data_IF_870508313892
#
_entry.id   IF_870508313892
#
_cell.length_a   1.000
_cell.length_b   1.000
_cell.length_c   1.000
_cell.angle_alpha   90.00
_cell.angle_beta   90.00
_cell.angle_gamma   90.00
#
_symmetry.space_group_name_H-M   'P 1'
#
loop_
_entity.id
_entity.type
_entity.pdbx_description
1 polymer ?
#
# COMPACT_ATOMS: atom_id res chain seq x y z
N UNK A 1 -9.92 17.72 -1.50
CA UNK A 1 -10.45 16.39 -0.77
C UNK A 1 -10.94 16.93 -0.01
N UNK A 2 -12.42 16.69 -0.09
CA UNK A 2 -12.63 16.59 1.83
C UNK A 2 -12.81 14.93 2.43
N UNK A 3 -11.59 14.76 3.49
CA UNK A 3 -11.87 14.22 4.50
C UNK A 3 -12.62 14.39 5.56
N UNK A 4 -13.55 13.21 6.15
CA UNK A 4 -14.07 13.18 6.94
C UNK A 4 -14.03 11.93 7.83
N UNK A 5 -14.16 12.07 9.09
CA UNK A 5 -13.53 11.31 9.84
C UNK A 5 -15.00 10.35 10.21
N UNK A 6 -15.23 9.21 10.04
CA UNK A 6 -16.07 8.77 10.71
C UNK A 6 -16.56 8.71 12.04
N UNK A 7 -17.98 9.89 12.14
CA UNK A 7 -18.38 10.20 13.62
C UNK A 7 -18.96 9.14 14.59
N UNK A 8 -18.98 9.21 15.97
CA UNK A 8 -18.56 8.30 16.70
C UNK A 8 -20.19 7.59 16.98
N UNK A 9 -20.98 7.93 16.43
CA UNK A 9 -22.37 7.14 16.77
C UNK A 9 -22.54 6.08 15.51
N UNK A 10 -22.36 6.35 14.13
CA UNK A 10 -22.12 5.73 13.12
C UNK A 10 -21.16 4.72 12.87
N UNK A 11 -19.87 4.97 14.07
CA UNK A 11 -18.73 4.46 14.12
C UNK A 11 -18.96 3.11 15.47
N UNK A 12 -19.86 3.05 15.87
CA UNK A 12 -20.11 1.71 17.11
C UNK A 12 -20.68 1.00 16.00
N UNK A 13 -21.77 1.14 15.45
CA UNK A 13 -22.78 0.36 14.86
C UNK A 13 -22.07 -0.24 13.92
N UNK A 14 -21.23 0.84 13.05
CA UNK A 14 -20.27 -0.19 11.55
C UNK A 14 -18.40 -0.50 12.26
N UNK A 15 -18.12 -0.38 13.25
CA UNK A 15 -17.72 -0.79 14.10
C UNK A 15 -17.34 -2.32 14.54
N UNK A 16 -18.75 -2.42 15.41
CA UNK A 16 -19.13 -3.66 15.85
C UNK A 16 -19.69 -4.73 14.52
N UNK A 17 -20.28 -4.19 13.67
CA UNK A 17 -20.34 -5.22 12.02
C UNK A 17 -19.59 -5.41 11.46
N UNK A 18 -18.09 -4.68 11.72
CA UNK A 18 -16.76 -4.90 10.88
C UNK A 18 -16.21 -6.06 11.74
N UNK A 19 -16.00 -5.93 13.42
CA UNK A 19 -15.44 -6.61 14.29
C UNK A 19 -16.02 -7.86 14.01
N UNK A 20 -17.81 -8.21 13.49
CA UNK A 20 -18.02 -9.39 13.62
C UNK A 20 -17.65 -10.14 12.22
N UNK A 21 -16.82 -9.27 11.51
CA UNK A 21 -16.63 -9.99 9.62
C UNK A 21 -15.71 -9.16 9.03
N UNK A 22 -14.81 -8.29 9.37
CA UNK A 22 -13.82 -7.92 8.55
C UNK A 22 -13.76 -8.23 7.22
N UNK A 23 -13.69 -9.22 6.90
CA UNK A 23 -13.31 -9.41 5.50
C UNK A 23 -14.67 -9.14 4.79
N UNK A 24 -16.03 -9.80 4.86
CA UNK A 24 -17.36 -9.36 4.33
C UNK A 24 -17.19 -7.83 4.20
N UNK A 25 -16.75 -7.08 4.89
CA UNK A 25 -17.20 -5.54 5.03
C UNK A 25 -16.01 -5.13 3.66
N UNK A 26 -14.79 -5.67 4.01
CA UNK A 26 -13.98 -4.64 3.27
C UNK A 26 -14.36 -4.99 1.86
N UNK A 27 -14.57 -6.80 1.28
CA UNK A 27 -14.87 -6.67 0.10
C UNK A 27 -16.05 -6.32 -0.12
N UNK A 28 -16.92 -5.89 0.19
CA UNK A 28 -18.15 -5.29 -0.08
C UNK A 28 -18.21 -3.70 -0.73
N UNK A 29 -16.92 -3.12 -0.17
CA UNK A 29 -16.45 -1.86 -0.67
C UNK A 29 -16.26 -1.85 -2.29
N UNK A 30 -17.01 -0.58 -2.82
CA UNK A 30 -16.78 -0.44 -4.34
C UNK A 30 -15.35 -0.33 -4.61
N UNK A 31 -14.64 -0.52 -5.38
CA UNK A 31 -13.12 -0.24 -5.99
C UNK A 31 -13.29 1.33 -6.25
N UNK A 32 -14.22 1.35 -7.47
CA UNK A 32 -14.33 2.58 -7.83
C UNK A 32 -15.70 3.09 -8.03
N UNK A 33 -15.92 3.37 -6.57
CA UNK A 33 -17.18 4.37 -6.15
C UNK A 33 -17.31 5.18 -5.59
N UNK A 34 -17.70 6.11 -6.06
CA UNK A 34 -17.70 7.81 -4.86
C UNK A 34 -16.69 7.55 -4.06
N UNK A 35 -17.20 6.93 -2.71
CA UNK A 35 -16.60 7.09 -1.65
C UNK A 35 -15.34 5.65 -1.51
N UNK A 36 -13.79 6.29 -0.97
CA UNK A 36 -12.66 5.34 -0.79
C UNK A 36 -12.77 5.86 0.52
N UNK A 37 -11.85 4.26 1.31
CA UNK A 37 -11.33 4.31 2.50
C UNK A 37 -9.72 4.58 2.94
N UNK A 38 -9.41 4.96 4.30
CA UNK A 38 -8.31 4.83 4.61
C UNK A 38 -8.74 3.51 5.65
N UNK A 39 -8.20 2.53 5.57
CA UNK A 39 -8.59 1.76 6.90
C UNK A 39 -7.35 1.15 7.93
N UNK A 40 -7.45 1.31 8.98
CA UNK A 40 -6.30 1.69 10.31
C UNK A 40 -6.65 0.12 10.59
N UNK A 41 -5.43 -0.97 10.24
CA UNK A 41 -5.98 -2.23 10.91
C UNK A 41 -4.98 -3.50 11.09
N UNK A 42 -5.09 -4.49 12.01
CA UNK A 42 -3.91 -5.12 11.77
C UNK A 42 -4.36 -6.91 11.27
N UNK A 43 -3.24 -7.12 10.39
CA UNK A 43 -3.07 -7.95 9.20
C UNK A 43 -2.03 -9.02 9.23
N UNK A 44 -2.64 -10.27 9.24
CA UNK A 44 -1.38 -10.69 9.35
C UNK A 44 -1.80 -11.90 7.86
N UNK A 45 -0.36 -12.59 7.42
CA UNK A 45 0.06 -13.49 6.32
C UNK A 45 -0.22 -14.92 7.26
N UNK A 46 -1.07 -15.86 7.06
CA UNK A 46 -1.37 -17.12 7.85
C UNK A 46 -0.19 -18.40 7.37
N UNK A 47 0.79 -19.11 7.96
CA UNK A 47 1.59 -19.79 7.79
C UNK A 47 1.68 -20.68 6.22
N UNK A 48 0.25 -21.09 6.10
CA UNK A 48 0.02 -21.52 4.79
C UNK A 48 0.56 -20.80 3.98
N UNK A 49 0.18 -19.97 3.75
CA UNK A 49 0.84 -18.83 2.94
C UNK A 49 2.08 -17.81 2.59
N UNK A 50 3.38 -18.32 3.28
CA UNK A 50 4.67 -17.94 3.38
C UNK A 50 5.36 -18.65 2.31
N UNK A 51 5.33 -19.62 1.80
CA UNK A 51 5.44 -20.22 0.63
C UNK A 51 5.44 -18.93 -0.61
N UNK A 52 4.16 -19.52 -0.60
CA UNK A 52 3.55 -18.24 -1.85
C UNK A 52 3.90 -16.94 -2.25
N UNK A 53 4.62 -16.15 -0.80
CA UNK A 53 4.26 -14.81 -0.85
C UNK A 53 5.96 -14.80 -0.52
N UNK A 54 6.36 -15.46 -0.26
CA UNK A 54 8.38 -15.02 0.06
C UNK A 54 9.07 -14.45 -0.60
N UNK A 55 9.06 -13.91 -1.81
CA UNK A 55 9.64 -13.47 -2.78
C UNK A 55 8.95 -12.40 -2.93
N UNK A 56 7.54 -11.61 -2.81
CA UNK A 56 6.90 -10.77 -3.01
C UNK A 56 5.79 -10.40 -2.16
N UNK A 57 5.73 -10.50 -0.56
CA UNK A 57 5.12 -10.17 0.40
C UNK A 57 4.35 -8.53 -0.04
N UNK A 58 3.09 -8.96 0.78
CA UNK A 58 2.21 -7.92 0.57
C UNK A 58 2.07 -7.00 2.13
N UNK A 59 1.82 -5.54 1.93
CA UNK A 59 1.93 -4.73 3.38
C UNK A 59 3.31 -4.15 3.60
N UNK A 60 3.87 -3.57 2.48
CA UNK A 60 5.55 -3.20 3.03
C UNK A 60 5.43 -2.36 3.97
N UNK A 61 6.51 -2.24 5.23
CA UNK A 61 6.89 -0.95 6.29
C UNK A 61 8.21 -0.40 5.80
N UNK A 62 8.08 0.55 6.33
CA UNK A 62 9.67 1.48 6.22
C UNK A 62 10.17 0.87 7.96
N UNK A 63 11.45 0.25 7.88
CA UNK A 63 12.23 -0.31 9.09
C UNK A 63 13.73 0.08 9.26
N UNK A 64 14.34 0.80 10.24
CA UNK A 64 15.25 0.84 9.96
C UNK A 64 16.43 -0.59 10.25
N UNK A 65 17.74 -0.93 10.46
CA UNK A 65 18.23 -2.14 11.07
C UNK A 65 18.04 -3.36 10.86
N UNK A 66 17.18 -4.25 9.42
CA UNK A 66 16.81 -5.05 9.68
C UNK A 66 17.54 -6.21 8.56
N UNK A 67 18.96 -5.98 9.45
CA UNK A 67 20.22 -7.37 9.47
C UNK A 67 19.78 -8.51 10.17
N UNK A 68 19.26 -10.15 9.88
CA UNK A 68 19.57 -10.70 11.14
C UNK A 68 20.97 -10.67 11.59
N UNK A 69 21.59 -11.48 12.79
CA UNK A 69 22.36 -11.93 12.86
C UNK A 69 23.43 -12.63 12.27
N UNK A 70 23.00 -13.44 11.70
CA UNK A 70 23.59 -14.13 10.78
C UNK A 70 24.10 -13.61 9.21
N UNK A 71 23.60 -12.25 8.76
CA UNK A 71 23.81 -11.46 7.69
C UNK A 71 24.94 -10.77 8.41
N UNK A 72 24.87 -10.01 9.34
CA UNK A 72 26.27 -9.41 10.27
C UNK A 72 27.19 -10.05 10.20
N UNK A 73 27.04 -11.35 10.91
CA UNK A 73 28.09 -12.15 10.84
C UNK A 73 28.68 -12.77 9.94
N UNK A 74 28.07 -13.00 8.49
CA UNK A 74 28.73 -13.35 6.99
C UNK A 74 29.20 -11.76 6.62
N UNK A 75 28.60 -10.81 6.82
CA UNK A 75 29.25 -9.68 6.41
C UNK A 75 30.76 -9.02 7.28
N UNK A 76 30.80 -9.41 8.55
CA UNK A 76 32.12 -9.77 9.13
C UNK A 76 33.35 -10.68 8.41
N UNK A 77 32.61 -11.69 7.96
CA UNK A 77 33.62 -12.37 7.81
C UNK A 77 34.10 -12.61 6.41
N UNK A 78 33.05 -11.57 5.29
CA UNK A 78 33.77 -11.20 4.12
C UNK A 78 33.55 -9.86 4.24
N UNK A 79 34.47 -9.14 4.96
CA UNK A 79 35.04 -7.65 4.53
C UNK A 79 33.90 -6.52 4.15
N UNK A 80 32.63 -7.19 4.23
CA UNK A 80 31.15 -6.21 3.67
C UNK A 80 31.09 -5.49 4.33
N UNK A 81 31.27 -5.32 5.73
CA UNK A 81 31.10 -4.14 6.65
C UNK A 81 30.16 -3.20 6.08
N UNK A 82 31.24 -2.46 5.84
CA UNK A 82 30.56 -0.89 5.44
C UNK A 82 29.57 -0.64 5.29
N UNK A 83 29.08 -1.94 3.81
CA UNK A 83 27.61 -1.79 3.74
C UNK A 83 26.69 -2.48 4.14
N UNK A 84 26.73 -2.65 5.86
CA UNK A 84 26.21 -3.44 6.61
C UNK A 84 25.67 -2.05 7.55
N UNK A 85 26.85 -1.18 7.83
CA UNK A 85 26.67 0.11 8.67
C UNK A 85 25.58 1.19 8.00
N UNK A 86 25.56 1.32 6.53
CA UNK A 86 24.47 2.43 6.38
C UNK A 86 23.21 1.55 6.44
N UNK A 87 23.05 1.21 7.22
CA UNK A 87 21.19 0.61 7.90
C UNK A 87 20.82 1.36 8.20
N UNK A 88 20.82 2.23 8.58
CA UNK A 88 19.94 2.82 9.62
C UNK A 88 19.22 3.83 9.03
N UNK A 89 19.57 4.18 8.09
CA UNK A 89 18.13 4.59 7.53
C UNK A 89 17.15 3.76 6.66
N UNK A 90 15.82 4.01 7.35
CA UNK A 90 14.52 3.52 7.19
C UNK A 90 14.27 3.00 5.49
N UNK A 91 14.39 2.02 5.34
CA UNK A 91 13.78 1.56 3.87
C UNK A 91 12.48 0.46 3.94
N UNK A 92 12.26 0.37 3.06
CA UNK A 92 10.76 -0.06 2.71
C UNK A 92 11.10 -1.69 2.60
N UNK A 93 10.69 -2.40 3.95
CA UNK A 93 11.04 -4.09 3.48
C UNK A 93 9.47 -4.64 3.61
N UNK A 94 9.55 -5.67 2.53
CA UNK A 94 8.42 -6.31 2.38
C UNK A 94 8.72 -7.89 3.13
N UNK A 95 8.09 -8.30 4.02
CA UNK A 95 8.46 -9.17 5.35
C UNK A 95 6.73 -9.35 5.26
N UNK A 96 6.84 -11.09 5.67
CA UNK A 96 5.32 -11.78 6.72
C UNK A 96 5.15 -11.45 8.00
N UNK A 97 6.23 -10.78 8.48
CA UNK A 97 5.64 -10.29 10.02
C UNK A 97 4.31 -9.43 10.16
N UNK A 98 3.31 -10.23 10.90
CA UNK A 98 2.23 -9.47 11.26
C UNK A 98 2.34 -8.06 11.42
N UNK A 99 1.41 -6.94 10.53
CA UNK A 99 1.27 -5.70 11.03
C UNK A 99 0.17 -5.37 11.69
N UNK A 100 0.28 -4.80 12.78
CA UNK A 100 -0.60 -3.95 14.00
C UNK A 100 -0.72 -2.64 13.15
N UNK A 101 -1.90 -2.17 13.44
CA UNK A 101 -1.92 -0.87 12.60
C UNK A 101 -1.80 -0.17 12.35
N UNK A 102 -1.54 -1.16 10.67
CA UNK A 102 -1.25 -0.68 9.70
C UNK A 102 -2.36 0.16 9.07
N UNK A 103 -1.82 1.69 8.68
CA UNK A 103 -3.00 2.70 7.54
C UNK A 103 -2.88 1.67 6.23
N UNK A 104 -4.01 1.16 5.48
CA UNK A 104 -4.02 0.91 4.38
C UNK A 104 -5.18 1.19 3.37
N UNK A 105 -4.89 1.71 2.21
CA UNK A 105 -6.20 2.07 1.07
C UNK A 105 -6.94 0.73 1.25
N UNK A 106 -8.41 1.00 1.08
CA UNK A 106 -8.96 -0.11 0.84
C UNK A 106 -8.86 -1.30 -0.23
N UNK A 107 -8.54 -0.89 -1.32
CA UNK A 107 -8.73 -1.62 -2.08
C UNK A 107 -7.11 -2.60 -3.03
N UNK A 108 -6.24 -2.31 -1.47
CA UNK A 108 -5.05 -2.69 -1.17
C UNK A 108 -5.58 -3.85 -0.45
N UNK A 109 -6.18 -3.57 0.50
CA UNK A 109 -6.85 -4.35 1.90
C UNK A 109 -7.69 -5.40 0.57
N UNK A 110 -8.44 -5.41 0.06
CA UNK A 110 -9.45 -6.15 -0.82
C UNK A 110 -8.74 -7.00 -1.54
N UNK A 111 -7.73 -6.56 -2.06
CA UNK A 111 -6.59 -7.82 -3.12
C UNK A 111 -5.85 -8.55 -1.69
N UNK A 112 -5.30 -8.44 -0.53
CA UNK A 112 -4.58 -9.11 0.52
C UNK A 112 -5.45 -9.61 0.91
N UNK A 113 -6.65 -9.58 1.08
CA UNK A 113 -7.61 -10.89 1.59
C UNK A 113 -8.22 -11.56 0.34
N UNK A 114 -8.36 -11.24 -0.88
CA UNK A 114 -8.62 -12.24 -1.90
C UNK A 114 -7.45 -13.02 -1.98
N UNK A 115 -6.21 -12.70 -1.79
CA UNK A 115 -4.93 -13.34 -1.48
C UNK A 115 -4.99 -14.54 -0.30
N UNK A 116 -5.84 -14.41 0.60
CA UNK A 116 -5.71 -14.65 1.72
C UNK A 116 -5.06 -14.30 3.29
N UNK A 117 -4.77 -13.38 3.19
CA UNK A 117 -4.16 -12.45 4.45
C UNK A 117 -5.65 -12.18 4.94
N UNK A 118 -4.99 -12.37 6.36
CA UNK A 118 -6.44 -11.92 7.56
C UNK A 118 -6.30 -10.74 8.18
N UNK A 119 -7.73 -10.22 8.18
CA UNK A 119 -8.05 -8.74 9.05
C UNK A 119 -8.11 -9.63 10.39
N UNK A 120 -7.40 -8.99 11.24
CA UNK A 120 -7.28 -9.70 12.60
C UNK A 120 -8.12 -8.84 13.07
N UNK A 121 -8.26 -6.99 13.37
CA UNK A 121 -8.58 -6.16 14.14
C UNK A 121 -9.18 -5.15 13.04
N UNK A 122 -9.36 -3.90 13.01
CA UNK A 122 -9.65 -2.65 12.82
C UNK A 122 -10.03 -1.57 13.66
N UNK A 123 -8.83 -0.52 13.53
CA UNK A 123 -8.89 0.21 14.85
C UNK A 123 -9.68 1.88 14.30
N UNK A 124 -9.29 2.40 13.24
CA UNK A 124 -9.62 3.40 12.20
C UNK A 124 -10.16 3.06 10.90
N UNK A 125 -10.95 4.26 10.61
CA UNK A 125 -11.34 4.34 9.34
C UNK A 125 -11.43 5.78 8.94
N UNK A 126 -11.08 5.87 7.65
CA UNK A 126 -11.37 7.32 7.30
C UNK A 126 -12.02 6.94 5.87
N UNK A 127 -13.07 8.06 5.63
CA UNK A 127 -13.99 8.14 4.84
C UNK A 127 -13.63 9.41 3.77
N UNK A 128 -13.41 9.03 2.38
CA UNK A 128 -13.21 10.17 1.87
C UNK A 128 -13.80 9.97 0.64
N UNK A 129 -14.13 11.32 -0.49
CA UNK A 129 -14.46 11.52 -1.38
C UNK A 129 -13.81 11.15 -3.01
N UNK A 130 -13.86 10.43 -3.85
CA UNK A 130 -13.20 10.11 -5.01
C UNK A 130 -13.64 10.52 -5.63
N UNK A 131 -12.97 10.53 -7.47
CA UNK A 131 -13.46 10.87 -8.29
C UNK A 131 -12.09 10.47 -9.65
N UNK A 132 -12.70 10.27 -10.58
CA UNK A 132 -11.90 9.80 -11.63
C UNK A 132 -11.24 10.98 -12.29
N UNK A 133 -11.33 12.09 -11.77
CA UNK A 133 -11.15 13.47 -12.68
C UNK A 133 -9.71 13.83 -13.65
N UNK A 134 -8.28 13.08 -13.45
CA UNK A 134 -7.57 13.00 -13.92
C UNK A 134 -7.57 12.08 -15.07
N UNK A 135 -8.11 10.91 -14.88
CA UNK A 135 -8.06 9.39 -15.58
C UNK A 135 -8.33 9.81 -17.07
N UNK A 136 -9.18 11.20 -17.73
CA UNK A 136 -8.99 11.50 -19.04
C UNK A 136 -8.08 11.86 -19.55
N UNK A 137 -7.34 13.00 -18.88
CA UNK A 137 -5.89 13.47 -19.03
C UNK A 137 -4.67 12.57 -18.87
N UNK A 138 -4.27 11.54 -18.52
CA UNK A 138 -3.30 10.65 -18.14
C UNK A 138 -3.71 9.45 -19.29
N UNK A 139 -5.11 8.76 -19.78
CA UNK A 139 -5.21 8.15 -20.38
C UNK A 139 -4.48 8.94 -21.96
N UNK A 140 -5.21 9.97 -21.91
CA UNK A 140 -4.52 10.66 -23.42
C UNK A 140 -3.05 10.88 -23.83
N UNK A 141 -2.49 10.59 -22.67
CA UNK A 141 -1.17 10.81 -22.49
C UNK A 141 -0.67 9.65 -22.89
N UNK A 142 -1.28 8.60 -22.27
CA UNK A 142 -0.85 7.34 -22.27
C UNK A 142 -1.24 6.06 -23.86
N UNK A 143 -2.15 7.09 -24.33
CA UNK A 143 -2.28 6.81 -25.93
C UNK A 143 -1.48 7.26 -26.69
N UNK A 144 -0.99 9.11 -26.33
CA UNK A 144 -0.05 9.69 -27.45
C UNK A 144 1.20 9.02 -27.32
N UNK A 145 1.98 8.72 -25.76
CA UNK A 145 2.82 8.03 -25.95
C UNK A 145 2.81 6.35 -26.48
N UNK A 146 1.66 5.92 -26.34
CA UNK A 146 1.51 4.45 -27.18
C UNK A 146 1.95 4.89 -29.28
N UNK A 147 1.65 5.36 -29.42
CA UNK A 147 1.74 6.02 -31.33
C UNK A 147 2.75 6.79 -31.22
N UNK A 148 3.16 6.86 -30.21
CA UNK A 148 4.70 7.86 -30.19
C UNK A 148 5.88 7.12 -30.99
N UNK A 149 6.35 7.53 -32.49
CA UNK A 149 7.52 6.71 -33.05
C UNK A 149 9.06 6.93 -32.71
N UNK A 150 9.07 8.22 -31.74
CA UNK A 150 10.31 8.67 -31.75
C UNK A 150 10.52 8.17 -30.27
N UNK A 151 11.60 8.09 -29.94
CA UNK A 151 12.04 8.06 -28.15
C UNK A 151 11.93 9.60 -27.46
N UNK A 152 12.24 10.70 -28.14
CA UNK A 152 11.70 11.58 -27.62
C UNK A 152 10.48 12.00 -27.11
N UNK A 153 9.66 11.46 -27.66
CA UNK A 153 7.84 12.00 -27.91
C UNK A 153 7.63 11.04 -26.90
N UNK A 154 8.02 9.36 -26.78
CA UNK A 154 7.38 8.62 -25.43
C UNK A 154 8.12 9.52 -24.14
N UNK A 155 9.43 9.30 -24.02
CA UNK A 155 9.71 10.20 -22.69
C UNK A 155 8.89 11.52 -22.44
N UNK A 156 8.26 12.63 -23.37
CA UNK A 156 7.92 13.29 -22.97
C UNK A 156 6.53 13.47 -22.30
N UNK A 157 6.09 12.43 -23.31
CA UNK A 157 4.25 12.32 -22.32
C UNK A 157 4.35 11.42 -21.02
N UNK A 158 5.50 10.82 -20.81
CA UNK A 158 6.01 9.95 -19.62
C UNK A 158 6.31 11.13 -18.76
N UNK A 159 7.25 12.28 -19.01
CA UNK A 159 7.44 13.25 -18.11
C UNK A 159 5.90 13.85 -17.73
N UNK A 160 5.16 13.94 -18.86
CA UNK A 160 3.81 15.13 -18.39
C UNK A 160 3.02 14.36 -17.51
N UNK A 161 2.96 12.73 -17.52
CA UNK A 161 2.37 12.28 -16.65
C UNK A 161 2.90 12.15 -15.32
N UNK A 162 4.06 11.88 -15.38
CA UNK A 162 4.36 11.93 -13.81
C UNK A 162 4.85 13.16 -13.41
N UNK A 163 4.76 14.64 -14.18
CA UNK A 163 4.62 15.81 -13.35
C UNK A 163 3.38 15.74 -13.18
N UNK A 164 2.07 15.88 -13.40
CA UNK A 164 0.92 15.54 -12.95
C UNK A 164 0.64 15.23 -11.94
N UNK A 165 1.32 14.05 -11.23
CA UNK A 165 1.19 13.59 -10.33
C UNK A 165 2.15 14.02 -9.07
N UNK A 166 2.96 14.65 -9.69
CA UNK A 166 4.32 15.15 -8.72
C UNK A 166 3.60 16.51 -8.33
N UNK A 167 2.69 17.26 -8.77
CA UNK A 167 1.90 18.31 -8.96
C UNK A 167 0.64 18.36 -7.74
N UNK A 168 0.04 17.42 -7.58
CA UNK A 168 -0.73 16.87 -6.49
C UNK A 168 0.20 16.21 -5.18
N UNK A 169 1.33 16.35 -4.87
CA UNK A 169 2.19 16.00 -3.73
C UNK A 169 2.64 17.04 -3.59
N UNK A 170 3.29 18.25 -3.88
CA UNK A 170 3.94 19.36 -3.77
C UNK A 170 3.38 20.19 -2.88
N UNK A 171 3.72 20.54 -1.87
CA UNK A 171 3.01 21.09 -0.76
C UNK A 171 3.35 22.71 -0.56
#
# INVERSE_FOLDING_TARGET
MSYEWVEVPERREVMEKIKRDPKSWVQSLKTFGKVGFFIECDIEAPVELHDKFNDLPFFPVQKAGMYSDGIKKYSEKNDIVDKVKEVNTPKLICDLVPRQKYLVHYSLLQLGIQQGYRVTHIHHIIRFKQAPFIFVYVNMLGEKRAKSKTTVEKNLYKLLANSTYGKFVET
#
